data_IF_737962283029
#
_entry.id   IF_737962283029
#
_cell.length_a   1.000
_cell.length_b   1.000
_cell.length_c   1.000
_cell.angle_alpha   90.00
_cell.angle_beta   90.00
_cell.angle_gamma   90.00
#
_symmetry.space_group_name_H-M   'P 1'
#
loop_
_entity.id
_entity.type
_entity.pdbx_description
1 polymer ?
#
# COMPACT_ATOMS: atom_id res chain seq x y z
N UNK A 1 -20.64 6.56 16.86
CA UNK A 1 -18.77 6.27 16.83
C UNK A 1 -18.01 5.23 17.25
N UNK A 2 -17.78 4.32 16.54
CA UNK A 2 -17.37 2.81 17.24
C UNK A 2 -16.19 3.25 17.76
N UNK A 3 -15.89 3.14 19.02
CA UNK A 3 -15.15 3.09 20.15
C UNK A 3 -13.86 1.96 19.72
N UNK A 4 -12.93 2.33 20.10
CA UNK A 4 -12.24 1.00 19.48
C UNK A 4 -10.53 1.22 20.53
N UNK A 5 -10.02 0.34 20.81
CA UNK A 5 -9.24 -0.02 21.37
C UNK A 5 -7.48 0.01 21.07
N UNK A 6 -6.63 0.47 21.20
CA UNK A 6 -5.23 0.27 20.58
C UNK A 6 -4.35 -0.78 21.32
N UNK A 7 -3.87 -1.77 20.37
CA UNK A 7 -3.32 -3.24 21.23
C UNK A 7 -2.04 -3.08 20.84
N UNK A 8 -1.24 -3.33 21.86
CA UNK A 8 0.35 -4.16 21.23
C UNK A 8 0.29 -5.38 21.02
N UNK A 9 0.67 -5.45 19.68
CA UNK A 9 0.81 -7.39 18.88
C UNK A 9 2.34 -7.48 19.05
N UNK A 10 3.07 -6.67 19.24
CA UNK A 10 4.74 -7.22 19.39
C UNK A 10 5.16 -6.93 20.64
N UNK A 11 6.11 -7.55 21.74
CA UNK A 11 7.18 -7.35 22.43
C UNK A 11 8.31 -6.72 22.08
N UNK A 12 8.28 -7.12 20.94
CA UNK A 12 10.06 -6.94 20.66
C UNK A 12 9.85 -6.00 19.67
N UNK A 13 8.94 -5.26 18.88
CA UNK A 13 9.04 -4.19 18.04
C UNK A 13 7.56 -3.28 18.42
N UNK A 14 7.32 -2.00 19.24
CA UNK A 14 6.85 -1.08 19.66
C UNK A 14 5.87 -0.44 18.39
N UNK A 15 6.25 -0.83 17.60
CA UNK A 15 5.93 -0.21 16.34
C UNK A 15 4.37 -0.70 15.77
N UNK A 16 4.27 -2.10 15.92
CA UNK A 16 3.15 -2.95 15.83
C UNK A 16 1.91 -3.00 16.38
N UNK A 17 1.07 -1.88 16.30
CA UNK A 17 -0.18 -1.88 17.28
C UNK A 17 -1.24 -2.20 15.57
N UNK A 18 -2.48 -2.13 16.73
CA UNK A 18 -3.37 -2.58 16.01
C UNK A 18 -5.05 -1.74 16.80
N UNK A 19 -6.28 -2.18 16.21
CA UNK A 19 -7.43 -1.52 16.56
C UNK A 19 -7.96 -3.09 16.77
N UNK A 20 -8.86 -3.15 18.07
CA UNK A 20 -9.89 -4.16 18.64
C UNK A 20 -10.92 -3.01 18.72
N UNK A 21 -12.32 -3.55 18.87
CA UNK A 21 -13.26 -2.82 19.42
C UNK A 21 -13.49 -2.89 20.98
N UNK A 22 -13.51 -1.86 21.46
CA UNK A 22 -14.06 -1.34 23.12
C UNK A 22 -15.25 -2.64 23.73
N UNK A 23 -16.02 -2.55 23.05
CA UNK A 23 -17.21 -3.21 23.10
C UNK A 23 -17.03 -5.08 23.34
N UNK A 24 -16.28 -5.65 23.19
CA UNK A 24 -15.90 -7.26 23.28
C UNK A 24 -15.83 -7.07 24.36
N UNK A 25 -16.49 -8.27 24.70
CA UNK A 25 -16.51 -8.98 26.20
C UNK A 25 -15.15 -9.27 26.54
N UNK A 26 -14.80 -9.22 27.75
CA UNK A 26 -13.09 -9.65 28.52
C UNK A 26 -12.37 -10.68 27.66
N UNK A 27 -13.48 -11.94 27.81
CA UNK A 27 -12.94 -13.20 27.38
C UNK A 27 -12.68 -13.17 25.95
N UNK A 28 -13.81 -12.49 24.37
CA UNK A 28 -13.19 -12.85 23.31
C UNK A 28 -12.55 -11.50 23.38
N UNK A 29 -12.12 -10.56 23.89
CA UNK A 29 -10.98 -9.69 23.96
C UNK A 29 -9.45 -9.93 23.64
N UNK A 30 -9.50 -11.00 25.06
CA UNK A 30 -8.29 -12.61 24.95
C UNK A 30 -7.77 -12.77 24.12
N UNK A 31 -9.11 -13.89 23.79
CA UNK A 31 -8.83 -14.73 22.70
C UNK A 31 -8.29 -13.86 21.35
N UNK A 32 -8.58 -12.71 20.95
CA UNK A 32 -8.51 -12.20 19.69
C UNK A 32 -7.17 -11.18 19.84
N UNK A 33 -6.64 -11.00 20.78
CA UNK A 33 -5.53 -10.43 21.07
C UNK A 33 -4.60 -11.51 20.66
N UNK A 34 -4.60 -12.40 22.03
CA UNK A 34 -3.59 -14.02 21.68
C UNK A 34 -3.40 -14.80 19.96
N UNK A 35 -4.14 -14.19 19.65
CA UNK A 35 -4.82 -14.85 17.98
C UNK A 35 -3.59 -14.08 16.85
N UNK A 36 -4.34 -12.49 17.19
CA UNK A 36 -3.14 -11.00 16.44
C UNK A 36 -1.82 -11.78 16.67
N UNK A 37 -1.62 -11.52 17.91
CA UNK A 37 -0.10 -11.67 18.37
C UNK A 37 0.78 -13.34 18.08
N UNK A 38 -0.29 -14.35 17.79
CA UNK A 38 0.32 -15.84 17.25
C UNK A 38 0.63 -15.60 16.17
N UNK A 39 -0.62 -15.25 15.21
CA UNK A 39 0.14 -14.30 13.74
C UNK A 39 0.76 -13.08 13.21
N UNK A 40 1.45 -12.72 14.26
CA UNK A 40 1.87 -11.05 13.92
C UNK A 40 2.58 -10.88 12.62
N UNK A 41 3.21 -12.08 11.91
CA UNK A 41 3.99 -12.11 10.71
C UNK A 41 2.96 -12.01 9.75
N UNK A 42 1.81 -12.34 9.57
CA UNK A 42 0.83 -12.35 8.57
C UNK A 42 0.72 -10.96 8.30
N UNK A 43 0.83 -10.09 9.08
CA UNK A 43 0.60 -8.22 8.44
C UNK A 43 1.42 -7.91 8.10
N UNK A 44 0.98 -6.92 7.33
CA UNK A 44 1.67 -6.25 6.49
C UNK A 44 2.23 -4.74 7.05
N UNK A 45 2.84 -4.81 7.77
CA UNK A 45 2.99 -3.90 8.48
C UNK A 45 3.91 -2.56 8.15
N UNK A 46 5.12 -2.92 6.92
CA UNK A 46 5.57 -1.93 6.07
C UNK A 46 5.10 -2.42 4.14
N UNK A 47 5.10 -1.11 3.67
CA UNK A 47 5.25 -1.81 2.17
C UNK A 47 5.56 -2.69 1.64
N UNK A 48 6.80 -3.30 1.95
CA UNK A 48 8.06 -4.21 2.09
C UNK A 48 7.41 -5.63 2.67
N UNK A 49 6.32 -5.78 3.62
CA UNK A 49 6.11 -7.01 4.03
C UNK A 49 4.77 -7.83 3.13
N UNK A 50 4.33 -6.47 2.28
CA UNK A 50 3.33 -7.42 1.11
C UNK A 50 4.56 -7.87 0.37
N UNK A 51 4.61 -9.21 0.39
CA UNK A 51 5.36 -10.36 -0.39
C UNK A 51 4.34 -10.56 -1.11
N UNK A 52 4.53 -10.01 -2.87
CA UNK A 52 3.36 -10.99 -3.36
C UNK A 52 3.75 -12.40 -3.94
N UNK A 53 3.04 -12.78 -5.01
CA UNK A 53 4.30 -14.39 -5.03
C UNK A 53 5.18 -14.03 -6.17
N UNK A 54 5.78 -14.87 -6.19
CA UNK A 54 7.24 -14.75 -7.09
C UNK A 54 6.65 -15.12 -8.70
N UNK A 55 7.29 -13.73 -9.47
CA UNK A 55 7.13 -13.51 -10.69
C UNK A 55 6.97 -14.93 -11.61
N UNK A 56 8.28 -15.87 -10.90
CA UNK A 56 8.93 -17.01 -11.57
C UNK A 56 7.47 -18.28 -11.33
N UNK A 57 6.67 -17.74 -10.16
CA UNK A 57 5.58 -19.16 -9.74
C UNK A 57 4.40 -18.62 -11.14
N UNK A 58 3.96 -17.31 -10.88
CA UNK A 58 3.04 -16.97 -11.58
C UNK A 58 2.77 -15.45 -11.87
N UNK A 59 2.63 -15.24 -12.87
CA UNK A 59 2.39 -13.84 -13.43
C UNK A 59 1.45 -13.50 -14.69
N UNK A 60 0.62 -12.12 -14.11
CA UNK A 60 -0.60 -12.19 -15.12
C UNK A 60 0.27 -11.17 -16.58
N UNK A 61 -0.55 -12.04 -17.52
CA UNK A 61 -0.30 -11.33 -18.29
C UNK A 61 -1.62 -10.55 -18.88
N UNK A 62 -1.19 -9.14 -19.56
CA UNK A 62 -2.67 -8.31 -20.08
C UNK A 62 -3.07 -8.74 -21.74
N UNK A 63 -3.50 -9.09 -21.32
CA UNK A 63 -4.50 -9.77 -22.86
C UNK A 63 -4.78 -8.24 -23.83
N UNK A 64 -3.94 -7.25 -24.73
CA UNK A 64 -4.13 -6.43 -25.33
C UNK A 64 -3.85 -7.14 -26.86
N UNK A 65 -5.25 -6.43 -27.08
CA UNK A 65 -5.17 -6.29 -28.94
C UNK A 65 -4.14 -6.25 -29.63
N UNK A 66 -3.04 -7.43 -30.43
CA UNK A 66 -1.91 -7.09 -30.95
C UNK A 66 -2.40 -5.20 -31.83
N UNK A 67 -3.14 -5.27 -32.25
CA UNK A 67 -3.54 -3.99 -33.34
C UNK A 67 -3.34 -2.63 -32.17
N UNK A 68 -3.26 -2.80 -31.22
CA UNK A 68 -3.65 -1.11 -30.46
C UNK A 68 -2.22 -0.57 -30.56
N UNK A 69 -2.08 0.73 -30.68
CA UNK A 69 -1.52 1.60 -30.80
C UNK A 69 -1.10 1.97 -29.34
N UNK A 70 0.15 2.26 -29.12
CA UNK A 70 0.92 2.75 -28.10
C UNK A 70 0.63 4.29 -27.83
N UNK A 71 0.14 4.49 -26.78
CA UNK A 71 -0.05 5.93 -26.65
C UNK A 71 0.53 6.60 -25.38
N UNK A 72 1.38 7.97 -25.67
CA UNK A 72 2.36 8.49 -25.04
C UNK A 72 1.04 9.54 -24.32
N UNK A 73 0.68 9.35 -23.10
CA UNK A 73 0.15 10.87 -22.78
C UNK A 73 0.83 12.22 -22.34
N UNK A 74 0.98 13.16 -22.87
CA UNK A 74 1.93 14.37 -22.54
C UNK A 74 1.51 14.51 -20.99
N UNK A 75 3.00 14.98 -20.45
CA UNK A 75 3.48 14.97 -19.59
C UNK A 75 1.94 16.33 -18.61
N UNK A 76 1.38 16.33 -17.26
CA UNK A 76 1.04 17.46 -16.50
C UNK A 76 1.28 17.60 -15.78
N UNK A 77 1.37 19.35 -15.92
CA UNK A 77 2.33 19.81 -14.23
C UNK A 77 0.91 20.00 -13.24
N UNK A 78 1.52 19.57 -11.72
CA UNK A 78 0.74 19.30 -11.07
C UNK A 78 0.60 20.66 -9.89
N UNK A 79 2.33 21.27 -9.94
CA UNK A 79 2.51 22.32 -8.94
C UNK A 79 3.43 21.48 -7.80
N UNK A 80 4.07 22.55 -7.16
CA UNK A 80 5.14 21.92 -6.22
C UNK A 80 4.69 21.23 -5.23
N UNK A 81 3.74 21.08 -4.46
CA UNK A 81 2.93 20.78 -3.64
C UNK A 81 2.69 18.87 -3.58
N UNK A 82 1.88 19.17 -5.16
CA UNK A 82 1.56 17.76 -5.66
C UNK A 82 2.46 17.15 -5.83
N UNK A 83 3.26 17.99 -6.58
CA UNK A 83 4.61 16.93 -7.04
C UNK A 83 5.69 16.11 -5.77
N UNK A 84 5.94 17.11 -4.69
CA UNK A 84 6.57 16.18 -3.63
C UNK A 84 5.52 14.98 -2.97
N UNK A 85 4.15 15.25 -3.21
CA UNK A 85 3.55 13.77 -2.91
C UNK A 85 3.89 12.97 -3.75
N UNK A 86 3.71 13.10 -4.91
CA UNK A 86 4.11 12.09 -6.47
C UNK A 86 5.41 11.57 -5.86
N UNK A 87 6.62 12.21 -5.48
CA UNK A 87 7.36 11.97 -5.77
C UNK A 87 8.03 10.91 -4.36
N UNK A 88 7.19 11.49 -3.66
CA UNK A 88 7.30 10.68 -2.38
C UNK A 88 6.35 9.40 -1.93
N UNK A 89 6.09 9.31 -2.56
CA UNK A 89 4.94 8.36 -3.14
C UNK A 89 5.41 6.75 -4.22
N UNK A 90 5.82 7.43 -5.47
CA UNK A 90 6.89 6.68 -6.10
C UNK A 90 8.44 6.04 -5.68
N UNK A 91 8.92 7.00 -5.00
CA UNK A 91 9.82 6.49 -4.16
C UNK A 91 9.85 5.95 -3.00
N UNK A 92 8.72 5.53 -1.93
CA UNK A 92 8.24 4.21 -1.24
C UNK A 92 7.85 2.82 -1.93
N UNK A 93 7.21 3.29 -3.69
CA UNK A 93 7.19 2.32 -4.08
C UNK A 93 8.28 1.65 -5.06
N UNK A 94 9.19 2.39 -5.24
CA UNK A 94 10.25 2.16 -5.67
C UNK A 94 11.23 1.42 -4.29
N UNK A 95 11.28 1.83 -3.27
CA UNK A 95 12.12 1.01 -1.88
C UNK A 95 11.46 0.04 -1.59
N UNK A 96 9.67 -0.04 -2.03
CA UNK A 96 9.32 -1.48 -1.59
C UNK A 96 9.23 -2.63 -2.98
N UNK A 97 10.23 -1.91 -4.42
CA UNK A 97 10.64 -2.84 -4.84
C UNK A 97 9.12 -3.12 -5.78
N UNK A 98 8.38 -2.72 -5.89
CA UNK A 98 7.02 -2.91 -6.58
C UNK A 98 6.90 -1.96 -7.84
N UNK A 99 7.91 -0.96 -7.98
CA UNK A 99 8.05 -0.61 -9.10
C UNK A 99 8.80 -0.43 -9.72
N UNK A 100 9.48 -0.01 -10.76
CA UNK A 100 11.31 0.11 -11.42
C UNK A 100 10.93 1.03 -12.49
N UNK A 101 12.01 1.39 -12.98
CA UNK A 101 12.55 2.58 -13.99
C UNK A 101 12.85 1.67 -14.90
N UNK A 102 11.76 2.15 -16.18
CA UNK A 102 11.68 2.03 -17.72
C UNK A 102 12.45 2.89 -18.55
N UNK A 103 13.56 2.19 -18.98
CA UNK A 103 14.00 3.23 -20.81
C UNK A 103 13.03 3.20 -21.74
N UNK A 104 12.55 4.25 -22.49
CA UNK A 104 11.99 4.47 -23.87
C UNK A 104 10.68 3.64 -23.55
N UNK A 105 9.78 4.02 -22.75
CA UNK A 105 8.49 3.44 -22.76
C UNK A 105 7.48 3.88 -23.92
N UNK A 106 6.56 3.15 -24.55
CA UNK A 106 5.89 3.30 -25.46
C UNK A 106 4.55 3.77 -25.14
N UNK A 107 4.88 3.19 -24.06
CA UNK A 107 2.72 3.79 -23.10
C UNK A 107 3.08 4.42 -21.65
N UNK A 108 2.48 5.49 -21.87
CA UNK A 108 3.07 6.39 -20.65
C UNK A 108 1.36 6.97 -20.29
N UNK A 109 1.29 6.90 -18.94
CA UNK A 109 0.14 7.76 -18.49
C UNK A 109 0.72 8.27 -17.68
N UNK A 110 -0.51 9.62 -17.15
CA UNK A 110 0.03 10.34 -16.58
C UNK A 110 -0.70 10.02 -14.92
N UNK A 111 0.20 10.22 -13.91
CA UNK A 111 -0.68 10.42 -12.24
C UNK A 111 -1.52 10.76 -12.21
N UNK A 112 -2.49 10.06 -11.47
CA UNK A 112 -3.75 10.47 -10.97
C UNK A 112 -3.75 11.03 -9.52
N UNK A 113 -4.19 12.33 -8.62
CA UNK A 113 -4.24 12.77 -7.67
C UNK A 113 -5.70 12.62 -7.35
N UNK A 114 -5.52 11.62 -6.03
CA UNK A 114 -7.53 11.65 -5.36
C UNK A 114 -7.18 12.37 -3.92
N UNK A 115 -7.76 13.28 -3.53
CA UNK A 115 -7.81 13.65 -2.10
C UNK A 115 -8.66 12.28 -1.14
N UNK A 116 -8.00 12.73 -0.33
CA UNK A 116 -8.75 11.58 0.99
C UNK A 116 -9.19 12.34 2.33
N UNK A 117 -9.51 11.54 2.41
CA UNK A 117 -10.60 12.50 4.22
C UNK A 117 -9.22 12.61 5.00
N UNK A 118 -9.52 13.83 5.43
CA UNK A 118 -8.31 14.33 6.30
C UNK A 118 -7.33 14.96 5.78
N UNK A 119 -7.68 15.91 4.44
CA UNK A 119 -6.93 16.51 3.64
C UNK A 119 -4.90 16.54 2.98
N UNK A 120 -5.20 15.07 3.20
CA UNK A 120 -4.40 14.57 2.15
C UNK A 120 -4.14 13.92 0.87
N UNK A 121 -3.26 14.00 0.08
CA UNK A 121 -3.52 13.37 -1.14
C UNK A 121 -3.10 11.74 -1.55
N UNK A 122 -3.43 11.35 -2.70
CA UNK A 122 -3.37 9.82 -2.81
C UNK A 122 -3.03 10.08 -4.57
N UNK A 123 -2.00 9.27 -4.90
CA UNK A 123 -1.92 8.53 -6.27
C UNK A 123 -3.04 7.14 -6.84
#
# INVERSE_FOLDING_TARGET
MEELLNIELSLRDLGKITRISSLMDDTVRKEVIQCLQHNIDIFAWTPQHLEGIDPNVITHHLNINPKAKPVKQKKIHFGHDKDKIIRGEVDKLIAAGRIEEIQFPEWLSNVVLVPKLGGKWRM
#
